data_IF_276738994023
#
_entry.id   IF_276738994023
#
_cell.length_a   1.000
_cell.length_b   1.000
_cell.length_c   1.000
_cell.angle_alpha   90.00
_cell.angle_beta   90.00
_cell.angle_gamma   90.00
#
_symmetry.space_group_name_H-M   'P 1'
#
loop_
_entity.id
_entity.type
_entity.pdbx_description
1 polymer ?
#
# COMPACT_ATOMS: atom_id res chain seq x y z
N UNK A 1 -33.46 -9.44 -9.68
CA UNK A 1 -33.25 -9.23 -8.39
C UNK A 1 -31.82 -7.83 -9.12
N UNK A 2 -32.17 -6.72 -8.30
CA UNK A 2 -31.29 -5.63 -8.41
C UNK A 2 -29.76 -6.25 -7.25
N UNK A 3 -28.64 -6.39 -8.35
CA UNK A 3 -27.67 -6.54 -7.30
C UNK A 3 -27.17 -4.88 -6.51
N UNK A 4 -27.11 -5.62 -5.10
CA UNK A 4 -26.61 -4.69 -4.01
C UNK A 4 -25.27 -3.68 -4.88
N UNK A 5 -24.89 -2.32 -4.70
CA UNK A 5 -24.44 -1.88 -5.77
C UNK A 5 -22.87 -2.17 -4.78
N UNK A 6 -22.06 -2.15 -5.45
CA UNK A 6 -20.41 -2.43 -4.78
C UNK A 6 -19.86 -1.75 -3.98
N UNK A 7 -19.34 -1.83 -2.90
CA UNK A 7 -19.11 -0.61 -2.13
C UNK A 7 -17.34 -0.78 -1.64
N UNK A 8 -16.90 0.34 -2.31
CA UNK A 8 -15.41 0.52 -2.82
C UNK A 8 -14.88 1.51 -2.17
N UNK A 9 -15.53 1.77 -0.81
CA UNK A 9 -14.91 2.94 -0.14
C UNK A 9 -15.92 3.34 1.38
N UNK A 10 -14.91 3.04 2.44
CA UNK A 10 -15.25 2.95 3.79
C UNK A 10 -14.72 4.38 4.73
N UNK A 11 -14.97 4.72 5.45
CA UNK A 11 -15.03 5.86 6.28
C UNK A 11 -13.85 4.90 7.51
N UNK A 12 -13.27 5.27 8.00
CA UNK A 12 -12.37 5.01 9.32
C UNK A 12 -11.74 6.00 10.35
N UNK A 13 -11.88 6.13 11.52
CA UNK A 13 -11.21 6.88 12.21
C UNK A 13 -9.79 6.66 12.38
N UNK A 14 -8.82 7.74 13.13
CA UNK A 14 -7.70 8.09 12.76
C UNK A 14 -7.53 9.18 13.75
N UNK A 15 -6.39 9.06 14.87
CA UNK A 15 -5.08 10.31 15.49
C UNK A 15 -4.60 10.92 14.08
N UNK A 16 -4.41 12.62 14.70
CA UNK A 16 -3.90 13.17 13.48
C UNK A 16 -2.26 12.42 13.31
N UNK A 17 -1.50 12.12 14.57
CA UNK A 17 -0.06 11.72 14.98
C UNK A 17 -0.20 10.55 14.17
N UNK A 18 -0.90 9.35 13.65
CA UNK A 18 -1.15 8.60 12.90
C UNK A 18 -1.27 8.66 11.82
N UNK A 19 -2.34 9.56 10.84
CA UNK A 19 -2.27 9.99 9.87
C UNK A 19 -1.51 10.57 9.60
N UNK A 20 -0.39 11.61 10.71
CA UNK A 20 0.95 12.24 10.06
C UNK A 20 2.18 11.16 9.23
N UNK A 21 2.39 10.04 9.87
CA UNK A 21 2.94 9.04 9.82
C UNK A 21 2.67 8.28 8.20
N UNK A 22 1.54 8.36 7.78
CA UNK A 22 1.06 8.11 6.56
C UNK A 22 1.37 8.69 5.82
N UNK A 23 1.42 10.29 5.85
CA UNK A 23 1.30 11.63 5.26
C UNK A 23 3.15 11.64 4.45
N UNK A 24 3.85 11.44 5.51
CA UNK A 24 5.29 11.56 5.51
C UNK A 24 5.90 9.77 5.13
N UNK A 25 4.85 8.67 4.98
CA UNK A 25 5.39 7.39 4.13
C UNK A 25 6.03 6.76 5.31
N UNK A 26 6.11 7.06 6.58
CA UNK A 26 6.69 6.16 7.55
C UNK A 26 5.92 4.71 7.50
N UNK A 27 4.43 5.44 7.72
CA UNK A 27 3.64 3.92 8.17
C UNK A 27 3.13 3.91 6.43
N UNK A 28 3.09 2.71 6.51
CA UNK A 28 2.82 2.03 4.42
C UNK A 28 1.95 1.18 4.57
N UNK A 29 1.29 0.98 5.70
CA UNK A 29 -0.01 0.03 5.82
C UNK A 29 -1.01 0.70 7.04
N UNK A 30 -2.26 0.74 6.67
CA UNK A 30 -3.24 0.23 7.60
C UNK A 30 -3.51 -1.07 8.40
N UNK A 31 -3.77 -1.17 9.72
CA UNK A 31 -3.91 -2.25 10.27
C UNK A 31 -5.19 -2.79 11.00
N UNK A 32 -5.63 -3.68 11.30
CA UNK A 32 -7.16 -3.86 11.50
C UNK A 32 -7.13 -5.55 12.03
N UNK A 33 -8.37 -5.10 13.13
CA UNK A 33 -8.44 -6.40 13.36
C UNK A 33 -9.46 -7.52 12.69
N UNK A 34 -9.76 -6.44 11.54
CA UNK A 34 -11.15 -7.66 11.52
C UNK A 34 -10.92 -6.88 9.73
N UNK A 35 -11.87 -8.07 8.46
CA UNK A 35 -11.22 -7.70 7.60
C UNK A 35 -12.31 -6.67 6.95
N UNK A 36 -11.60 -5.84 5.97
CA UNK A 36 -12.45 -4.85 5.16
C UNK A 36 -12.79 -5.67 3.98
N UNK A 37 -14.20 -5.66 3.35
CA UNK A 37 -14.52 -6.23 2.14
C UNK A 37 -13.52 -5.93 1.35
N UNK A 38 -13.49 -7.29 0.23
CA UNK A 38 -12.29 -6.90 -0.78
C UNK A 38 -12.75 -6.60 -1.64
N UNK A 39 -13.95 -5.58 -1.81
CA UNK A 39 -13.90 -4.62 -2.86
C UNK A 39 -14.03 -3.37 -2.75
N UNK A 40 -13.42 -3.06 -1.33
CA UNK A 40 -13.16 -1.89 -0.79
C UNK A 40 -11.65 -1.51 -1.25
N UNK A 41 -11.51 -0.52 -1.90
CA UNK A 41 -10.42 0.53 -2.92
C UNK A 41 -9.74 1.40 -2.27
N UNK A 42 -10.29 2.19 -1.27
CA UNK A 42 -10.12 3.46 -0.90
C UNK A 42 -10.80 3.23 0.89
N UNK A 43 -9.95 4.31 1.57
CA UNK A 43 -10.66 4.67 3.10
C UNK A 43 -10.18 5.99 3.65
N UNK A 44 -11.45 6.36 3.59
CA UNK A 44 -11.65 8.01 3.99
C UNK A 44 -11.39 8.40 5.46
N UNK A 45 -10.10 8.76 5.74
CA UNK A 45 -9.80 8.92 6.97
C UNK A 45 -10.33 10.06 7.78
N UNK A 46 -11.51 9.89 9.17
CA UNK A 46 -12.09 10.71 9.86
C UNK A 46 -10.74 11.18 10.70
N UNK A 47 -10.30 12.38 10.80
CA UNK A 47 -9.37 12.83 12.41
C UNK A 47 -10.34 12.95 13.81
N UNK A 48 -9.97 11.73 14.47
CA UNK A 48 -10.67 12.41 15.55
C UNK A 48 -10.43 13.46 16.53
N UNK A 49 -10.89 13.84 17.38
CA UNK A 49 -10.41 15.22 18.25
C UNK A 49 -9.09 15.58 18.68
N UNK A 50 -9.05 16.67 18.03
CA UNK A 50 -9.53 17.88 18.28
C UNK A 50 -10.22 18.27 16.56
N UNK A 51 -10.03 17.93 15.42
CA UNK A 51 -10.04 17.83 13.99
C UNK A 51 -11.30 17.71 14.07
N UNK A 52 -12.10 16.14 14.28
CA UNK A 52 -13.67 15.81 14.12
C UNK A 52 -13.53 16.00 12.73
N UNK A 53 -13.15 15.52 11.44
CA UNK A 53 -13.28 16.03 10.03
C UNK A 53 -13.09 14.86 9.51
N UNK A 54 -13.21 14.97 8.03
CA UNK A 54 -12.76 13.86 7.33
C UNK A 54 -12.07 14.60 6.75
N UNK A 55 -10.36 13.87 5.97
CA UNK A 55 -9.52 14.92 5.43
C UNK A 55 -8.51 14.18 4.69
N UNK A 56 -8.21 13.13 4.73
CA UNK A 56 -8.07 12.00 4.00
C UNK A 56 -8.45 11.01 3.26
N UNK A 57 -7.86 11.02 2.11
CA UNK A 57 -8.30 9.63 1.10
C UNK A 57 -7.40 8.87 0.78
N UNK A 58 -7.25 7.36 1.00
CA UNK A 58 -6.02 6.46 0.86
C UNK A 58 -7.14 5.55 -0.19
N UNK A 59 -6.20 4.94 -1.28
CA UNK A 59 -6.15 4.11 -2.09
C UNK A 59 -5.06 3.21 -1.47
N UNK A 60 -6.29 1.99 -1.39
CA UNK A 60 -5.56 0.48 -0.54
C UNK A 60 -5.54 -0.40 -1.83
N UNK A 61 -4.72 -1.43 -1.52
CA UNK A 61 -4.03 -2.87 -1.99
C UNK A 61 -5.30 -3.99 -0.78
N UNK A 62 -5.61 -5.11 -1.88
CA UNK A 62 -6.78 -5.86 -0.73
C UNK A 62 -5.87 -6.52 0.69
N UNK A 63 -6.35 -7.14 1.19
CA UNK A 63 -5.82 -7.37 2.81
C UNK A 63 -4.33 -8.39 2.54
N UNK A 64 -3.40 -8.19 3.06
CA UNK A 64 -2.44 -9.10 3.16
C UNK A 64 -2.51 -9.76 4.56
N UNK A 65 -2.24 -11.30 5.00
CA UNK A 65 -2.85 -11.75 6.19
C UNK A 65 -1.52 -12.48 6.66
N UNK A 66 -1.75 -13.02 8.03
CA UNK A 66 -0.44 -13.70 8.10
C UNK A 66 -0.35 -15.05 8.65
N UNK A 67 -1.58 -15.35 7.60
CA UNK A 67 -1.92 -17.51 7.47
C UNK A 67 -0.77 -17.85 7.23
N UNK A 68 -0.77 -19.30 7.73
CA UNK A 68 0.92 -19.88 7.15
C UNK A 68 0.18 -19.39 5.55
N UNK A 69 2.01 -20.02 5.04
CA UNK A 69 1.54 -19.71 3.54
C UNK A 69 1.70 -18.48 2.92
N UNK A 70 1.69 -17.37 3.77
CA UNK A 70 1.10 -16.10 3.25
C UNK A 70 2.31 -15.62 3.37
N UNK A 71 3.12 -14.87 2.40
CA UNK A 71 4.30 -14.17 2.41
C UNK A 71 4.18 -12.77 3.70
N UNK A 72 5.55 -12.59 4.24
CA UNK A 72 5.73 -11.75 5.10
C UNK A 72 5.42 -10.18 4.43
N UNK A 73 5.16 -9.27 5.57
CA UNK A 73 5.39 -7.90 4.71
C UNK A 73 6.50 -7.43 4.19
N UNK A 74 7.15 -7.03 3.85
CA UNK A 74 8.22 -5.70 3.56
C UNK A 74 8.73 -5.34 4.46
N UNK A 75 9.96 -5.10 5.95
CA UNK A 75 9.89 -4.78 6.87
C UNK A 75 10.20 -2.88 6.21
N UNK A 76 9.47 -2.17 5.27
CA UNK A 76 9.69 -0.59 5.11
C UNK A 76 8.84 0.15 5.76
N UNK A 77 8.11 0.04 7.02
CA UNK A 77 7.21 0.94 7.30
C UNK A 77 6.78 0.30 8.88
N UNK A 78 6.60 1.62 9.49
CA UNK A 78 6.28 1.13 10.94
C UNK A 78 4.83 0.19 11.09
N UNK A 79 5.06 -0.36 12.00
CA UNK A 79 4.31 -2.18 12.00
C UNK A 79 4.78 -3.06 11.23
N UNK A 80 5.20 -2.90 10.50
CA UNK A 80 5.54 -3.93 9.76
C UNK A 80 6.14 -4.95 10.38
N UNK A 81 7.06 -4.92 10.70
CA UNK A 81 7.96 -5.73 11.51
C UNK A 81 7.28 -6.79 13.07
N UNK A 82 6.44 -5.60 13.63
CA UNK A 82 5.61 -6.23 14.72
C UNK A 82 4.54 -7.08 14.15
N UNK A 83 3.75 -6.75 12.98
CA UNK A 83 2.99 -7.58 12.24
C UNK A 83 3.12 -9.12 11.93
N UNK A 84 4.55 -8.64 11.07
CA UNK A 84 5.50 -10.01 11.02
C UNK A 84 5.72 -11.21 12.10
N UNK A 85 5.99 -10.70 13.37
CA UNK A 85 6.62 -11.09 13.94
C UNK A 85 5.28 -11.90 15.29
N UNK A 86 4.19 -11.15 15.05
CA UNK A 86 3.24 -11.49 15.46
C UNK A 86 3.06 -10.91 17.15
N UNK A 87 3.66 -9.65 17.23
CA UNK A 87 4.13 -9.03 18.57
C UNK A 87 2.46 -9.23 19.62
N UNK A 88 2.90 -8.89 20.92
CA UNK A 88 1.85 -9.12 21.96
C UNK A 88 0.68 -8.16 21.52
N UNK A 89 1.27 -6.92 21.83
CA UNK A 89 0.58 -5.86 21.55
C UNK A 89 -0.69 -6.02 20.18
N UNK A 90 0.15 -6.34 19.36
CA UNK A 90 -0.50 -6.65 17.90
C UNK A 90 -1.48 -7.70 17.91
N UNK A 91 -1.93 -8.00 19.06
CA UNK A 91 -2.76 -9.60 19.41
C UNK A 91 -4.29 -9.36 18.67
N UNK A 92 -4.94 -10.23 17.36
CA UNK A 92 -5.75 -9.89 16.69
C UNK A 92 -5.90 -8.82 15.58
N UNK A 93 -4.68 -8.40 15.76
CA UNK A 93 -4.54 -7.20 13.93
C UNK A 93 -3.92 -8.13 13.13
N UNK A 94 -4.78 -9.22 12.00
CA UNK A 94 -4.47 -9.92 11.27
C UNK A 94 -4.66 -9.51 9.76
N UNK A 95 -4.90 -8.18 9.55
CA UNK A 95 -4.87 -7.60 8.29
C UNK A 95 -4.13 -6.45 8.41
N UNK A 96 -3.69 -6.57 7.16
CA UNK A 96 -2.56 -5.70 6.42
C UNK A 96 -2.87 -4.82 5.44
N UNK A 97 -2.95 -3.68 5.14
CA UNK A 97 -3.66 -2.93 3.66
C UNK A 97 -2.55 -2.13 3.52
N UNK A 98 -1.91 -2.22 2.65
CA UNK A 98 -0.50 -1.38 1.98
C UNK A 98 -1.81 0.02 1.56
N UNK A 99 -0.89 1.08 1.72
CA UNK A 99 -1.34 2.44 1.07
C UNK A 99 -0.62 2.62 0.20
N UNK A 100 -1.08 3.04 -1.13
CA UNK A 100 -0.73 3.21 -2.85
C UNK A 100 -0.70 4.76 -2.92
N UNK A 101 -1.81 5.32 -2.06
CA UNK A 101 -1.56 6.61 -2.49
C UNK A 101 -2.40 7.60 -1.44
N UNK A 102 -2.35 8.54 -0.95
CA UNK A 102 -2.66 9.48 -0.20
C UNK A 102 -3.00 10.48 -0.63
N UNK A 103 -4.50 11.24 -0.72
CA UNK A 103 -5.07 12.53 -0.80
C UNK A 103 -5.42 13.10 0.19
N UNK A 104 -5.32 14.78 -0.02
CA UNK A 104 -6.01 15.57 1.38
C UNK A 104 -7.02 16.24 0.64
N UNK A 105 -7.98 16.47 1.10
CA UNK A 105 -9.22 16.51 0.78
C UNK A 105 -9.17 18.18 0.71
N UNK A 106 -9.66 19.26 -0.50
CA UNK A 106 -9.02 20.47 -0.07
C UNK A 106 -10.69 21.20 1.00
N UNK A 107 -11.18 20.60 1.05
CA UNK A 107 -12.30 20.89 2.14
C UNK A 107 -12.42 19.93 3.02
N UNK A 108 -11.92 20.28 4.15
CA UNK A 108 -12.06 18.43 5.29
C UNK A 108 -13.78 18.47 5.68
N UNK A 109 -14.10 17.52 5.46
CA UNK A 109 -15.76 17.20 6.12
C UNK A 109 -16.08 17.09 7.46
N UNK A 110 -16.11 18.55 7.95
CA UNK A 110 -16.59 18.39 9.67
C UNK A 110 -17.80 17.18 9.94
N UNK A 111 -17.61 17.36 11.09
CA UNK A 111 -18.52 16.17 11.81
C UNK A 111 -20.35 16.62 11.53
N UNK A 112 -19.99 18.16 11.50
CA UNK A 112 -21.70 19.04 11.50
C UNK A 112 -22.13 18.62 10.20
N UNK A 113 -21.25 18.45 8.79
CA UNK A 113 -21.62 18.00 7.36
C UNK A 113 -21.77 16.93 7.42
N UNK A 114 -21.21 16.02 7.77
CA UNK A 114 -21.15 14.81 8.36
C UNK A 114 -22.74 14.08 8.72
N UNK A 115 -23.07 15.05 9.77
CA UNK A 115 -24.65 14.93 10.17
C UNK A 115 -25.86 15.52 9.18
N UNK A 116 -25.12 16.67 9.06
CA UNK A 116 -26.25 17.35 8.08
C UNK A 116 -26.63 16.75 6.80
N UNK A 117 -25.34 17.14 6.07
CA UNK A 117 -25.32 16.80 4.85
C UNK A 117 -25.81 15.11 4.01
N UNK A 118 -25.09 14.42 5.17
CA UNK A 118 -24.30 13.43 4.47
C UNK A 118 -25.24 12.09 5.54
N UNK A 119 -25.96 12.37 6.11
CA UNK A 119 -26.91 11.39 7.18
C UNK A 119 -25.46 10.64 7.87
N UNK A 120 -24.85 10.79 7.88
CA UNK A 120 -23.90 10.08 8.92
C UNK A 120 -24.26 10.72 10.69
N UNK A 121 -25.07 9.92 11.80
CA UNK A 121 -25.60 9.97 12.83
C UNK A 121 -24.13 10.64 13.75
N UNK A 122 -23.23 10.39 13.65
CA UNK A 122 -22.08 10.38 15.27
C UNK A 122 -20.51 10.27 14.03
N UNK A 123 -19.41 10.63 14.97
CA UNK A 123 -18.48 10.28 14.54
C UNK A 123 -17.73 8.94 14.36
N UNK A 124 -17.17 8.29 13.36
CA UNK A 124 -17.11 6.85 13.52
C UNK A 124 -15.97 6.61 14.49
N UNK A 125 -16.78 5.00 14.42
CA UNK A 125 -16.52 4.37 16.03
C UNK A 125 -15.65 3.26 15.29
N UNK A 126 -15.92 2.60 14.18
CA UNK A 126 -15.46 1.40 13.43
C UNK A 126 -15.80 1.94 11.89
N UNK A 127 -15.42 0.61 11.01
CA UNK A 127 -16.08 0.97 9.91
C UNK A 127 -17.20 1.36 9.29
N UNK A 128 -17.28 2.52 8.99
CA UNK A 128 -18.66 2.87 7.77
C UNK A 128 -18.61 2.82 6.44
N UNK A 129 -18.90 1.89 5.61
CA UNK A 129 -18.93 2.52 4.51
C UNK A 129 -18.86 4.05 3.77
N UNK A 130 -18.80 4.28 2.80
CA UNK A 130 -18.52 5.63 2.39
C UNK A 130 -20.26 5.84 1.99
N UNK A 131 -21.29 7.14 2.38
CA UNK A 131 -22.52 7.05 1.57
C UNK A 131 -22.05 7.85 0.13
N UNK A 132 -22.93 7.28 -0.50
CA UNK A 132 -22.56 7.91 -2.10
C UNK A 132 -22.93 9.07 -1.98
N UNK A 133 -23.61 9.85 -1.17
CA UNK A 133 -23.64 11.63 -1.30
C UNK A 133 -22.67 12.08 -0.94
N UNK A 134 -21.33 11.33 0.10
CA UNK A 134 -19.64 12.02 -0.07
C UNK A 134 -19.05 11.66 -1.17
N UNK A 135 -19.21 10.18 -1.66
CA UNK A 135 -18.60 10.65 -3.37
C UNK A 135 -18.70 11.10 -4.19
N UNK A 136 -20.17 11.38 -4.22
CA UNK A 136 -20.49 12.34 -5.30
C UNK A 136 -20.18 13.77 -5.15
N UNK A 137 -20.37 14.31 -3.65
CA UNK A 137 -20.04 15.51 -3.87
C UNK A 137 -18.45 15.72 -3.66
N UNK A 138 -17.57 14.97 -3.24
CA UNK A 138 -16.36 14.87 -2.89
C UNK A 138 -15.44 14.21 -3.90
N UNK A 139 -15.15 14.08 -5.70
CA UNK A 139 -14.49 13.31 -6.15
C UNK A 139 -12.96 12.94 -5.40
N UNK A 140 -12.59 12.16 -4.93
CA UNK A 140 -11.29 11.82 -4.58
C UNK A 140 -10.13 11.75 -5.66
N UNK A 141 -10.22 11.72 -6.83
CA UNK A 141 -9.12 11.83 -7.45
C UNK A 141 -8.64 13.16 -8.14
N UNK A 142 -9.50 14.42 -8.19
CA UNK A 142 -9.63 15.59 -8.04
C UNK A 142 -9.24 16.51 -6.39
N UNK A 143 -8.78 15.77 -5.38
CA UNK A 143 -8.26 16.27 -4.69
C UNK A 143 -6.76 16.41 -4.89
N UNK A 144 -6.29 17.18 -3.60
CA UNK A 144 -5.00 17.41 -3.37
C UNK A 144 -3.89 16.07 -3.37
N UNK A 145 -3.39 15.04 -4.40
CA UNK A 145 -2.39 14.51 -4.34
C UNK A 145 -1.10 14.55 -3.01
N UNK A 146 -1.01 14.08 -2.25
CA UNK A 146 -0.03 14.59 -1.35
C UNK A 146 1.59 13.72 -1.73
N UNK A 147 0.74 11.88 -2.02
CA UNK A 147 1.74 11.01 -2.47
C UNK A 147 1.30 9.55 -3.11
N UNK A 148 1.99 9.48 -4.31
CA UNK A 148 1.26 8.23 -4.78
C UNK A 148 2.64 7.24 -5.11
N UNK A 149 2.71 5.68 -5.17
CA UNK A 149 3.63 4.62 -5.12
C UNK A 149 3.30 5.19 -6.88
N UNK A 150 4.61 5.37 -7.65
CA UNK A 150 4.29 4.76 -8.98
C UNK A 150 4.61 3.53 -9.34
N UNK A 151 3.98 3.00 -9.70
CA UNK A 151 3.51 1.45 -10.18
C UNK A 151 4.90 1.53 -11.27
N UNK A 152 5.66 0.48 -10.38
CA UNK A 152 7.08 -0.03 -11.49
C UNK A 152 6.45 -0.55 -12.90
N UNK A 153 6.40 0.36 -13.91
CA UNK A 153 6.50 0.06 -15.61
C UNK A 153 7.23 -1.21 -15.83
N UNK A 154 6.51 -2.22 -15.47
CA UNK A 154 7.25 -4.06 -15.90
C UNK A 154 6.27 -4.61 -15.51
N UNK A 155 5.93 -4.87 -16.81
CA UNK A 155 5.72 -5.44 -18.22
C UNK A 155 4.58 -5.52 -18.93
N UNK A 156 4.99 -4.49 -20.05
CA UNK A 156 3.88 -4.89 -21.32
C UNK A 156 4.54 -4.64 -22.26
N UNK A 157 6.28 -5.76 -22.44
CA UNK A 157 6.33 -5.92 -23.95
C UNK A 157 6.44 -6.80 -24.06
N UNK A 158 4.99 -7.13 -24.92
CA UNK A 158 4.84 -8.22 -25.81
C UNK A 158 5.05 -8.16 -26.83
N UNK A 159 6.23 -7.98 -27.81
CA UNK A 159 6.81 -7.37 -28.92
C UNK A 159 5.86 -7.94 -29.98
N UNK A 160 5.19 -7.34 -30.72
CA UNK A 160 5.12 -8.07 -32.21
C UNK A 160 6.16 -7.46 -33.05
N UNK A 161 6.72 -8.47 -33.15
CA UNK A 161 7.59 -8.82 -34.79
C UNK A 161 7.10 -10.47 -35.53
N UNK A 162 6.46 -9.82 -36.26
CA UNK A 162 6.00 -11.10 -37.38
C UNK A 162 7.10 -10.49 -38.58
N UNK A 163 7.89 -11.50 -38.40
CA UNK A 163 8.34 -12.53 -39.86
C UNK A 163 8.54 -11.58 -41.38
N UNK A 164 9.08 -10.79 -41.93
CA UNK A 164 9.96 -11.06 -43.12
C UNK A 164 10.78 -11.67 -43.36
N UNK A 165 10.85 -12.60 -43.99
CA UNK A 165 11.55 -13.59 -45.21
C UNK A 165 12.56 -12.26 -46.02
N UNK A 166 13.93 -13.15 -45.68
CA UNK A 166 14.89 -13.26 -47.04
C UNK A 166 15.78 -13.83 -46.23
N UNK A 167 16.71 -14.80 -47.42
CA UNK A 167 17.58 -15.62 -48.02
C UNK A 167 18.81 -15.32 -48.68
N UNK A 168 19.76 -15.77 -48.87
CA UNK A 168 21.23 -15.86 -48.33
C UNK A 168 22.32 -15.49 -49.09
N UNK A 169 23.59 -15.51 -48.63
CA UNK A 169 24.89 -15.12 -48.60
C UNK A 169 25.89 -13.99 -47.73
N UNK A 170 26.43 -14.41 -47.35
CA UNK A 170 27.54 -15.06 -47.50
C UNK A 170 29.36 -15.01 -46.66
N UNK A 171 29.66 -16.48 -46.77
CA UNK A 171 30.90 -16.81 -46.04
C UNK A 171 31.41 -16.35 -45.18
N UNK A 172 31.57 -17.11 -43.80
CA UNK A 172 33.20 -17.13 -42.87
C UNK A 172 34.67 -16.68 -43.10
N UNK A 173 35.48 -16.75 -42.72
CA UNK A 173 35.85 -17.34 -41.37
C UNK A 173 36.34 -17.07 -40.22
N UNK A 174 36.11 -17.61 -39.00
CA UNK A 174 37.05 -18.77 -37.75
C UNK A 174 37.88 -16.97 -37.64
N UNK A 175 38.08 -17.18 -36.08
CA UNK A 175 39.44 -17.36 -35.33
C UNK A 175 38.76 -16.62 -34.12
N UNK A 176 38.69 -17.01 -32.86
CA UNK A 176 39.55 -17.66 -31.82
C UNK A 176 38.91 -17.43 -30.73
N UNK A 177 39.03 -18.85 -29.73
CA UNK A 177 39.30 -18.67 -28.27
C UNK A 177 40.77 -19.21 -27.48
N UNK A 178 41.06 -18.67 -26.81
CA UNK A 178 41.48 -19.58 -24.96
C UNK A 178 41.01 -18.69 -23.92
N UNK A 179 40.33 -19.33 -23.11
CA UNK A 179 40.93 -20.07 -22.16
C UNK A 179 41.74 -19.79 -20.80
N UNK A 180 41.13 -19.20 -19.70
CA UNK A 180 42.06 -19.56 -18.27
C UNK A 180 41.27 -18.71 -17.47
N UNK A 181 40.72 -20.00 -16.06
CA UNK A 181 41.64 -20.27 -15.15
C UNK A 181 42.36 -18.98 -14.39
N UNK A 182 41.98 -18.34 -13.19
CA UNK A 182 42.05 -19.68 -12.13
C UNK A 182 42.12 -18.97 -10.81
N UNK A 183 41.19 -19.76 -9.26
CA UNK A 183 42.03 -20.08 -8.35
C UNK A 183 42.08 -18.29 -7.17
N UNK A 184 41.21 -18.19 -6.23
CA UNK A 184 41.56 -18.47 -4.65
C UNK A 184 42.48 -17.52 -4.18
N UNK A 185 42.01 -17.26 -2.82
CA UNK A 185 42.57 -17.16 -1.46
C UNK A 185 41.64 -16.16 -0.76
N UNK A 186 40.52 -16.59 0.52
CA UNK A 186 41.10 -16.73 1.58
C UNK A 186 42.03 -16.38 2.67
N UNK A 187 41.68 -15.75 3.30
CA UNK A 187 42.02 -15.36 4.60
C UNK A 187 40.80 -14.88 5.76
N UNK A 188 40.70 -15.78 6.76
CA UNK A 188 39.88 -15.86 7.94
C UNK A 188 41.71 -14.41 9.16
N UNK A 189 40.97 -13.81 9.83
CA UNK A 189 41.72 -13.70 11.02
C UNK A 189 40.70 -13.10 12.28
N UNK A 190 40.86 -13.57 13.55
CA UNK A 190 39.97 -13.87 14.25
C UNK A 190 40.66 -13.10 15.85
N UNK A 191 39.43 -12.43 16.86
CA UNK A 191 40.00 -12.37 18.59
C UNK A 191 40.59 -11.30 19.00
N UNK A 192 40.43 -10.42 19.55
CA UNK A 192 41.02 -9.94 20.76
C UNK A 192 39.93 -9.59 21.68
N UNK A 193 40.14 -9.88 22.66
CA UNK A 193 39.75 -9.63 24.18
C UNK A 193 40.40 -8.73 24.45
N UNK A 194 39.60 -7.84 25.39
CA UNK A 194 40.25 -7.33 26.77
C UNK A 194 39.59 -7.23 27.71
N UNK A 195 39.56 -7.23 28.86
CA UNK A 195 38.79 -6.75 29.73
C UNK A 195 39.25 -5.66 30.89
N UNK A 196 38.48 -4.60 31.02
CA UNK A 196 38.47 -3.53 32.36
C UNK A 196 37.26 -3.81 32.85
#
# INVERSE_FOLDING_TARGET
MASKPVREDVILPMTDDYMQQIVRKEKNHEFRKYRIAASVKRIWFYLNAPFSHIAYICEIDPACTRNPGDDPLTEDGLGNKEFNKRHADWKGYDFAYRIRSVYRLEEPISLVAMKEKFGIKSAPRSRVYTPETILRANLWDKQQCVWRDHASATEVSVSSASKRKRDPSEKEPVEGKPRSRQRQRKTREAMHLDSR
#
